data_IF_661986233312
#
_entry.id   IF_661986233312
#
_cell.length_a   1.000
_cell.length_b   1.000
_cell.length_c   1.000
_cell.angle_alpha   90.00
_cell.angle_beta   90.00
_cell.angle_gamma   90.00
#
_symmetry.space_group_name_H-M   'P 1'
#
loop_
_entity.id
_entity.type
_entity.pdbx_description
1 polymer ?
#
# COMPACT_ATOMS: atom_id res chain seq x y z
N UNK A 1 1.05 40.31 -2.66
CA UNK A 1 0.54 40.82 -1.25
C UNK A 1 -0.12 39.47 -0.14
N UNK A 2 -0.63 38.75 -0.74
CA UNK A 2 -1.20 37.53 0.12
C UNK A 2 -0.10 36.47 0.19
N UNK A 3 1.05 35.95 -0.39
CA UNK A 3 2.21 35.32 0.13
C UNK A 3 2.56 35.50 1.06
N UNK A 4 2.95 36.88 1.83
CA UNK A 4 3.64 37.78 2.66
C UNK A 4 2.79 37.20 4.17
N UNK A 5 1.20 37.17 3.71
CA UNK A 5 0.38 36.58 4.49
C UNK A 5 0.28 35.41 5.12
N UNK A 6 0.32 34.43 4.60
CA UNK A 6 0.52 32.77 4.29
C UNK A 6 1.62 32.42 5.23
N UNK A 7 2.76 33.21 4.72
CA UNK A 7 4.37 32.74 5.10
C UNK A 7 4.34 33.21 6.87
N UNK A 8 3.78 34.53 6.99
CA UNK A 8 3.47 35.29 8.43
C UNK A 8 2.94 34.13 9.17
N UNK A 9 1.53 33.68 9.00
CA UNK A 9 0.48 33.06 9.71
C UNK A 9 1.38 31.04 9.89
N UNK A 10 2.43 31.06 8.75
CA UNK A 10 2.67 29.40 9.22
C UNK A 10 3.95 29.63 9.88
N UNK A 11 4.75 30.92 9.80
CA UNK A 11 5.84 30.92 10.47
C UNK A 11 5.40 31.77 12.24
N UNK A 12 4.31 32.17 12.18
CA UNK A 12 3.94 31.79 13.50
C UNK A 12 3.11 31.03 14.42
N UNK A 13 2.50 30.20 13.55
CA UNK A 13 2.17 28.66 13.78
C UNK A 13 3.12 27.37 14.06
N UNK A 14 4.52 28.05 13.68
CA UNK A 14 5.64 27.03 13.70
C UNK A 14 5.55 25.45 14.50
N UNK A 15 5.70 26.29 15.50
CA UNK A 15 5.67 24.79 16.81
C UNK A 15 4.56 24.08 16.76
N UNK A 16 2.90 24.54 16.46
CA UNK A 16 1.86 23.96 16.83
C UNK A 16 2.08 23.36 15.08
N UNK A 17 2.42 23.74 13.83
CA UNK A 17 2.17 23.04 13.11
C UNK A 17 3.14 21.81 13.20
N UNK A 18 4.50 21.88 13.60
CA UNK A 18 5.52 21.19 14.21
C UNK A 18 4.93 19.50 14.97
N UNK A 19 4.40 20.04 15.73
CA UNK A 19 3.53 18.98 17.05
C UNK A 19 2.28 18.17 15.84
N UNK A 20 1.84 19.21 15.53
CA UNK A 20 0.78 18.32 14.05
C UNK A 20 1.38 17.03 13.37
N UNK A 21 2.90 17.43 12.66
CA UNK A 21 3.38 16.71 12.00
C UNK A 21 3.80 15.43 12.41
N UNK A 22 4.49 16.04 14.17
CA UNK A 22 4.91 15.12 15.06
C UNK A 22 3.95 13.76 14.79
N UNK A 23 2.77 14.39 15.67
CA UNK A 23 1.29 13.20 15.48
C UNK A 23 1.03 12.38 14.35
N UNK A 24 1.04 13.31 13.09
CA UNK A 24 0.55 12.50 11.84
C UNK A 24 1.82 11.28 11.67
N UNK A 25 2.93 11.72 11.88
CA UNK A 25 4.09 10.69 11.91
C UNK A 25 3.95 9.46 12.54
N UNK A 26 3.35 9.42 13.85
CA UNK A 26 3.24 9.00 14.77
C UNK A 26 1.91 7.79 14.77
N UNK A 27 0.59 8.56 14.21
CA UNK A 27 -0.51 8.08 13.50
C UNK A 27 -0.08 6.88 12.46
N UNK A 28 0.46 7.52 11.66
CA UNK A 28 1.46 6.82 10.36
C UNK A 28 1.77 5.85 10.56
N UNK A 29 2.20 5.69 11.38
CA UNK A 29 3.41 4.04 11.75
C UNK A 29 2.19 3.40 12.90
N UNK A 30 1.40 3.57 13.75
CA UNK A 30 0.24 2.64 13.90
C UNK A 30 -0.72 2.17 12.79
N UNK A 31 -0.96 3.28 12.29
CA UNK A 31 -1.81 3.14 10.52
C UNK A 31 -1.16 1.74 9.74
N UNK A 32 0.12 2.35 9.32
CA UNK A 32 0.73 0.54 8.95
C UNK A 32 1.18 -0.64 9.46
N UNK A 33 0.95 -0.26 10.71
CA UNK A 33 0.99 -2.17 11.52
C UNK A 33 -0.10 -2.50 11.62
N UNK A 34 -1.64 -1.33 11.59
CA UNK A 34 -2.79 -1.69 11.76
C UNK A 34 -2.95 -2.80 10.41
N UNK A 35 -2.81 -1.83 9.43
CA UNK A 35 -2.99 -2.59 7.82
C UNK A 35 -2.15 -3.45 7.83
N UNK A 36 -1.02 -4.26 7.93
CA UNK A 36 -0.05 -5.77 8.22
C UNK A 36 -1.08 -6.38 8.63
N UNK A 37 -1.63 -6.33 10.20
CA UNK A 37 -2.31 -7.41 10.83
C UNK A 37 -3.33 -7.30 10.21
N UNK A 38 -4.05 -6.27 9.62
CA UNK A 38 -5.55 -6.25 8.95
C UNK A 38 -5.04 -7.28 7.43
N UNK A 39 -4.07 -7.33 6.09
CA UNK A 39 -3.32 -8.01 5.54
C UNK A 39 -2.96 -9.44 6.10
N UNK A 40 -3.15 -10.00 7.00
CA UNK A 40 -2.50 -11.12 7.58
C UNK A 40 -4.33 -11.84 7.91
N UNK A 41 -5.02 -11.13 8.34
CA UNK A 41 -6.23 -11.27 8.60
C UNK A 41 -6.82 -12.15 7.70
N UNK A 42 -7.11 -11.29 6.38
CA UNK A 42 -7.61 -11.29 5.53
C UNK A 42 -7.38 -12.27 4.84
N UNK A 43 -6.26 -12.67 4.24
CA UNK A 43 -5.15 -13.63 3.92
C UNK A 43 -5.81 -14.73 4.58
N UNK A 44 -5.45 -14.89 5.89
CA UNK A 44 -6.21 -16.23 6.15
C UNK A 44 -7.67 -16.32 6.61
N UNK A 45 -8.53 -15.53 6.26
CA UNK A 45 -10.12 -15.87 6.42
C UNK A 45 -10.49 -15.77 4.55
N UNK A 46 -10.12 -15.46 3.70
CA UNK A 46 -9.92 -15.64 2.52
C UNK A 46 -9.36 -16.52 2.13
N UNK A 47 -7.82 -17.48 2.40
CA UNK A 47 -7.35 -17.89 1.96
C UNK A 47 -7.10 -17.59 0.75
N UNK A 48 -6.43 -16.88 0.17
CA UNK A 48 -5.87 -15.68 -0.92
C UNK A 48 -4.94 -14.54 -0.43
N UNK A 49 -3.64 -14.55 -1.22
CA UNK A 49 -3.39 -13.01 -0.23
C UNK A 49 -3.68 -11.91 -0.56
N UNK A 50 -3.83 -11.15 0.24
CA UNK A 50 -4.36 -10.13 0.52
C UNK A 50 -3.92 -8.75 -0.10
N UNK A 51 -2.70 -9.05 -0.35
CA UNK A 51 -1.69 -8.22 -1.62
C UNK A 51 -1.22 -8.50 -2.90
N UNK A 52 -0.75 -8.49 -3.82
CA UNK A 52 -0.30 -8.77 -5.11
C UNK A 52 1.40 -9.23 -4.62
N UNK A 53 2.19 -10.01 -5.72
CA UNK A 53 3.29 -9.94 -4.99
C UNK A 53 4.54 -8.70 -5.76
N UNK A 54 4.09 -7.77 -6.59
CA UNK A 54 4.70 -6.65 -6.71
C UNK A 54 5.08 -5.76 -5.79
N UNK A 55 4.03 -5.20 -4.73
CA UNK A 55 3.68 -4.42 -4.03
C UNK A 55 4.99 -4.62 -2.91
N UNK A 56 4.70 -5.89 -2.82
CA UNK A 56 5.86 -6.30 -1.92
C UNK A 56 7.11 -6.66 -1.24
N UNK A 57 7.15 -7.15 -3.08
CA UNK A 57 8.84 -7.33 -3.16
C UNK A 57 9.39 -6.36 -3.37
N UNK A 58 8.60 -5.07 -3.77
CA UNK A 58 9.72 -4.08 -4.07
C UNK A 58 9.41 -3.01 -3.13
N UNK A 59 8.90 -3.22 -1.81
CA UNK A 59 8.62 -2.71 -0.61
C UNK A 59 10.59 -3.51 0.36
N UNK A 60 10.46 -4.78 0.24
CA UNK A 60 11.36 -5.64 0.79
C UNK A 60 12.05 -4.85 0.08
N UNK A 61 12.58 -4.74 -1.00
CA UNK A 61 13.57 -4.55 -2.24
C UNK A 61 13.95 -2.43 -1.48
N UNK A 62 13.09 -1.85 -1.71
CA UNK A 62 13.39 -1.31 -1.41
C UNK A 62 13.95 -0.81 0.19
N UNK A 63 13.27 -1.48 1.10
CA UNK A 63 13.71 -1.74 2.87
C UNK A 63 15.25 -2.30 2.70
N UNK A 64 15.72 -3.03 1.63
CA UNK A 64 16.68 -3.24 1.86
C UNK A 64 18.00 -2.78 1.70
N UNK A 65 17.40 -2.00 0.64
CA UNK A 65 18.53 -1.44 -0.03
C UNK A 65 18.69 0.04 0.96
N UNK A 66 17.57 0.72 1.10
CA UNK A 66 17.89 1.62 1.73
C UNK A 66 18.70 1.81 3.49
N UNK A 67 17.64 0.41 4.14
CA UNK A 67 18.41 0.28 5.60
C UNK A 67 19.56 -0.24 5.53
N UNK A 68 20.41 -1.15 4.39
CA UNK A 68 21.38 -1.99 4.76
C UNK A 68 22.82 -1.47 3.48
N UNK A 69 22.39 -1.30 2.61
CA UNK A 69 22.83 -0.45 1.99
C UNK A 69 23.55 0.82 1.12
N UNK A 70 22.25 1.58 1.17
CA UNK A 70 22.54 3.09 0.91
C UNK A 70 21.78 3.59 2.40
N UNK A 71 22.45 3.51 3.94
CA UNK A 71 21.30 4.26 4.90
C UNK A 71 21.62 5.43 5.04
N UNK A 72 20.92 6.37 4.30
CA UNK A 72 21.44 7.77 4.27
C UNK A 72 20.48 8.55 4.98
N UNK A 73 19.34 7.93 5.35
CA UNK A 73 18.43 8.19 6.38
C UNK A 73 18.98 8.56 7.80
N UNK A 74 18.33 9.32 8.50
CA UNK A 74 18.80 9.86 10.08
C UNK A 74 19.17 8.58 10.60
N UNK A 75 19.46 8.43 11.87
CA UNK A 75 19.73 7.13 12.70
C UNK A 75 18.42 6.47 13.08
N UNK A 76 17.42 7.45 13.73
CA UNK A 76 16.18 6.93 13.93
C UNK A 76 15.12 6.44 13.01
N UNK A 77 15.36 6.89 11.37
CA UNK A 77 14.74 6.50 10.50
C UNK A 77 15.64 5.44 9.83
N UNK A 78 16.50 5.45 10.20
CA UNK A 78 17.49 4.12 10.02
C UNK A 78 16.95 2.70 10.42
N UNK A 79 16.29 3.07 11.98
CA UNK A 79 16.10 1.99 13.09
C UNK A 79 14.65 1.72 12.48
N UNK A 80 14.27 2.57 12.31
CA UNK A 80 12.87 2.43 11.63
C UNK A 80 12.63 2.08 10.23
N UNK A 81 13.05 1.77 9.29
CA UNK A 81 13.12 1.16 7.77
C UNK A 81 13.61 -0.71 7.90
N UNK A 82 14.23 -0.57 9.15
CA UNK A 82 15.06 -2.17 9.72
C UNK A 82 13.85 -2.96 9.92
N UNK A 83 13.27 -2.22 11.02
CA UNK A 83 12.09 -2.41 11.74
C UNK A 83 10.95 -2.61 10.66
N UNK A 84 10.59 -2.21 9.90
CA UNK A 84 9.94 -2.40 8.49
C UNK A 84 10.11 -3.72 8.01
N UNK A 85 11.56 -3.91 7.20
CA UNK A 85 11.91 -4.64 6.72
C UNK A 85 11.35 -5.87 7.10
N UNK A 86 11.68 -6.60 8.48
CA UNK A 86 11.54 -7.41 9.09
C UNK A 86 9.68 -7.72 9.00
N UNK A 87 9.03 -6.57 9.72
CA UNK A 87 7.66 -6.85 9.27
C UNK A 87 7.64 -7.38 7.82
N UNK A 88 7.68 -6.74 6.85
CA UNK A 88 7.74 -7.44 5.37
C UNK A 88 8.18 -8.69 5.17
N UNK A 89 9.10 -9.15 6.04
CA UNK A 89 9.73 -10.37 5.58
C UNK A 89 9.09 -11.57 6.22
N UNK A 90 7.50 -11.24 7.30
CA UNK A 90 6.81 -11.66 8.23
C UNK A 90 5.71 -11.64 7.58
N UNK A 91 5.36 -10.43 6.76
CA UNK A 91 4.19 -10.51 5.80
C UNK A 91 4.20 -11.85 4.89
N UNK A 92 5.16 -11.26 3.99
CA UNK A 92 5.46 -12.40 2.85
C UNK A 92 5.45 -13.65 3.24
N UNK A 93 6.22 -13.94 4.16
CA UNK A 93 6.49 -15.74 4.59
C UNK A 93 4.79 -16.06 4.88
N UNK A 94 4.01 -15.28 5.82
CA UNK A 94 2.71 -15.62 6.04
C UNK A 94 2.03 -15.93 4.50
N UNK A 95 1.82 -14.76 3.78
CA UNK A 95 1.08 -14.11 3.04
C UNK A 95 0.93 -15.72 1.82
N UNK A 96 2.08 -16.41 1.12
CA UNK A 96 2.99 -16.41 0.09
C UNK A 96 1.99 -18.47 0.27
N UNK A 97 1.95 -18.77 1.77
CA UNK A 97 1.01 -20.01 2.19
C UNK A 97 -0.20 -19.89 1.38
N UNK A 98 -0.98 -18.86 1.11
CA UNK A 98 -2.21 -18.71 0.57
C UNK A 98 -1.75 -18.15 -0.79
N UNK A 99 -0.69 -17.94 -1.45
CA UNK A 99 -0.62 -17.59 -2.68
C UNK A 99 -1.13 -18.61 -3.80
N UNK A 100 -0.80 -19.84 -3.11
CA UNK A 100 -1.39 -21.40 -4.14
C UNK A 100 -2.14 -21.09 -4.28
N UNK A 101 -3.64 -20.85 -3.49
CA UNK A 101 -5.08 -20.58 -4.33
C UNK A 101 -5.41 -19.76 -5.19
N UNK A 102 -4.72 -18.71 -5.49
CA UNK A 102 -5.02 -17.80 -6.21
C UNK A 102 -4.30 -18.12 -7.82
N UNK A 103 -3.22 -18.88 -7.48
CA UNK A 103 -2.53 -19.28 -9.00
C UNK A 103 -3.17 -20.30 -9.70
N UNK A 104 -4.27 -21.07 -9.02
CA UNK A 104 -4.55 -21.67 -9.88
C UNK A 104 -4.96 -22.03 -11.77
N UNK A 105 -4.50 -21.03 -12.15
CA UNK A 105 -5.15 -20.75 -13.74
C UNK A 105 -3.83 -20.69 -14.06
N UNK A 106 -2.60 -20.56 -13.61
CA UNK A 106 -1.35 -20.96 -14.10
C UNK A 106 -0.34 -21.62 -13.25
N UNK A 107 -0.62 -22.89 -13.07
CA UNK A 107 0.28 -24.43 -12.28
C UNK A 107 1.50 -23.56 -12.57
N UNK A 108 2.56 -23.27 -13.55
CA UNK A 108 4.17 -22.67 -13.11
C UNK A 108 4.12 -21.82 -12.27
N UNK A 109 3.46 -21.13 -12.45
CA UNK A 109 3.82 -20.05 -10.85
C UNK A 109 3.15 -20.44 -10.06
N UNK A 110 2.06 -21.20 -9.96
CA UNK A 110 1.51 -21.67 -8.32
C UNK A 110 2.53 -22.92 -7.85
N UNK A 111 3.33 -23.49 -8.58
CA UNK A 111 4.27 -24.57 -8.29
C UNK A 111 5.66 -23.94 -7.70
N UNK A 112 5.80 -22.55 -7.99
CA UNK A 112 7.40 -21.87 -7.88
C UNK A 112 7.03 -20.91 -7.03
N UNK A 113 5.97 -20.42 -6.64
CA UNK A 113 5.99 -19.28 -5.69
C UNK A 113 6.65 -19.28 -4.95
N UNK A 114 7.76 -19.33 -4.06
CA UNK A 114 8.77 -18.88 -3.52
C UNK A 114 10.28 -18.71 -4.42
N UNK A 115 10.35 -19.16 -5.29
CA UNK A 115 11.57 -19.01 -6.79
C UNK A 115 10.57 -17.20 -7.40
N UNK A 116 9.62 -16.97 -7.68
CA UNK A 116 8.71 -15.91 -7.97
C UNK A 116 9.18 -14.95 -7.25
N UNK A 117 8.60 -15.02 -6.25
CA UNK A 117 8.66 -14.09 -5.11
C UNK A 117 10.21 -13.59 -4.84
N UNK A 118 10.81 -14.38 -4.58
CA UNK A 118 12.30 -14.48 -4.57
C UNK A 118 12.51 -13.66 -5.43
N UNK A 119 12.83 -14.18 -6.93
CA UNK A 119 13.31 -13.20 -8.05
C UNK A 119 12.94 -12.12 -8.19
N UNK A 120 11.22 -11.93 -8.42
CA UNK A 120 10.69 -10.42 -8.23
C UNK A 120 11.31 -9.57 -6.41
N UNK A 121 11.45 -9.82 -5.68
CA UNK A 121 12.15 -9.64 -4.53
C UNK A 121 14.20 -9.07 -4.91
N UNK A 122 14.36 -9.96 -5.94
CA UNK A 122 15.91 -9.93 -5.82
C UNK A 122 16.05 -8.59 -7.58
N UNK A 123 14.95 -8.17 -8.06
CA UNK A 123 14.96 -7.76 -9.34
C UNK A 123 14.64 -6.65 -8.83
N UNK A 124 13.71 -6.30 -7.74
CA UNK A 124 13.78 -4.54 -7.60
C UNK A 124 14.46 -4.48 -6.49
N UNK A 125 15.10 -5.03 -5.35
CA UNK A 125 15.83 -4.74 -4.79
C UNK A 125 17.34 -4.44 -5.99
N UNK A 126 18.08 -4.79 -7.01
CA UNK A 126 18.50 -4.31 -7.77
C UNK A 126 18.38 -3.14 -8.58
N UNK A 127 17.05 -2.98 -9.19
CA UNK A 127 16.40 -1.98 -9.55
C UNK A 127 16.69 -0.69 -8.83
N UNK A 128 16.29 -1.10 -7.75
CA UNK A 128 16.74 0.45 -6.36
C UNK A 128 17.74 0.12 -5.89
N UNK A 129 18.91 -0.13 -6.11
CA UNK A 129 20.36 -0.36 -5.93
C UNK A 129 20.54 0.68 -7.12
N UNK A 130 20.31 0.28 -8.39
CA UNK A 130 20.84 1.13 -9.39
C UNK A 130 20.42 2.27 -9.62
N UNK A 131 18.88 2.75 -9.53
CA UNK A 131 18.53 3.27 -9.79
C UNK A 131 19.05 4.45 -8.35
N UNK A 132 19.44 4.30 -6.90
CA UNK A 132 20.55 5.41 -6.01
C UNK A 132 21.88 5.20 -6.45
N UNK A 133 22.17 4.47 -7.39
CA UNK A 133 23.43 4.24 -8.00
C UNK A 133 23.65 5.82 -8.91
N UNK A 134 22.26 5.87 -9.53
CA UNK A 134 22.64 6.77 -10.50
C UNK A 134 21.88 7.86 -10.27
N UNK A 135 20.61 8.01 -9.39
CA UNK A 135 20.46 9.37 -9.12
C UNK A 135 20.84 9.97 -7.58
N UNK A 136 21.74 8.96 -7.07
CA UNK A 136 22.50 9.56 -5.84
C UNK A 136 21.10 8.86 -4.65
N UNK A 137 21.43 8.20 -3.54
CA UNK A 137 21.05 7.64 -2.11
C UNK A 137 19.96 8.24 -1.54
N UNK A 138 19.78 9.71 -1.62
CA UNK A 138 19.06 10.76 -1.07
C UNK A 138 17.50 10.30 -2.10
N UNK A 139 18.02 10.97 -2.66
CA UNK A 139 16.90 10.99 -4.27
C UNK A 139 16.09 9.32 -4.36
N UNK A 140 17.05 8.90 -4.31
CA UNK A 140 16.76 7.21 -4.40
C UNK A 140 15.97 6.89 -3.44
N UNK A 141 15.93 6.96 -2.28
CA UNK A 141 15.38 6.61 -1.07
C UNK A 141 14.08 7.26 -1.47
N UNK A 142 13.74 8.21 -1.44
CA UNK A 142 12.63 9.21 -2.06
C UNK A 142 11.82 8.46 -2.96
N UNK A 143 12.20 8.60 -4.30
CA UNK A 143 11.30 8.41 -5.62
C UNK A 143 11.33 6.46 -5.54
N UNK A 144 12.12 5.85 -4.78
CA UNK A 144 11.91 4.85 -4.56
C UNK A 144 10.77 4.14 -3.86
N UNK A 145 10.38 4.95 -2.87
CA UNK A 145 9.75 5.26 -2.12
C UNK A 145 8.16 5.53 -2.35
N UNK A 146 8.53 6.10 -3.41
CA UNK A 146 7.23 6.75 -4.11
C UNK A 146 6.91 5.25 -5.06
N UNK A 147 7.58 4.37 -5.77
CA UNK A 147 7.34 3.48 -6.65
C UNK A 147 6.64 2.81 -5.77
N UNK A 148 7.16 2.40 -4.47
CA UNK A 148 6.53 1.51 -3.17
C UNK A 148 5.18 1.99 -3.01
N UNK A 149 4.75 2.71 -2.81
CA UNK A 149 3.53 3.57 -2.37
C UNK A 149 3.04 3.57 -3.33
N UNK A 150 2.82 3.99 -4.95
CA UNK A 150 2.36 3.51 -5.71
C UNK A 150 1.62 2.26 -6.27
N UNK A 151 2.80 1.17 -6.24
CA UNK A 151 2.51 -0.18 -6.32
C UNK A 151 1.39 -0.53 -5.29
N UNK A 152 1.51 -0.24 -4.00
CA UNK A 152 0.77 -0.69 -2.73
C UNK A 152 -0.62 -0.07 -2.79
N UNK A 153 -0.70 1.05 -3.67
CA UNK A 153 -2.34 1.56 -3.98
C UNK A 153 -3.26 1.06 -5.21
N UNK A 154 -2.12 0.62 -6.50
CA UNK A 154 -2.22 0.14 -7.72
C UNK A 154 -2.43 -1.49 -7.16
N UNK A 155 -2.20 -2.25 -6.47
CA UNK A 155 -1.92 -3.86 -6.61
C UNK A 155 -3.36 -3.90 -6.05
N UNK A 156 -4.01 -3.49 -4.81
CA UNK A 156 -5.01 -4.01 -4.54
C UNK A 156 -6.43 -3.62 -5.82
N UNK A 157 -6.36 -2.74 -6.29
CA UNK A 157 -6.67 -2.30 -7.83
C UNK A 157 -6.91 -3.48 -8.29
N UNK A 158 -5.94 -3.30 -9.16
CA UNK A 158 -5.53 -5.12 -10.04
C UNK A 158 -6.15 -5.97 -9.41
N UNK A 159 -5.89 -6.40 -8.28
CA UNK A 159 -6.09 -7.49 -8.03
C UNK A 159 -8.13 -7.72 -7.69
N UNK A 160 -8.81 -7.01 -6.81
CA UNK A 160 -10.44 -6.81 -7.06
C UNK A 160 -10.89 -6.62 -8.65
N UNK A 161 -10.11 -5.95 -9.56
CA UNK A 161 -10.38 -5.97 -10.84
C UNK A 161 -10.15 -7.40 -11.14
N UNK A 162 -9.21 -8.04 -11.10
CA UNK A 162 -8.87 -9.56 -12.00
C UNK A 162 -9.50 -10.66 -11.44
N UNK A 163 -9.49 -10.48 -10.30
CA UNK A 163 -10.47 -11.17 -9.55
C UNK A 163 -12.22 -11.26 -9.56
N UNK A 164 -12.31 -10.18 -10.21
CA UNK A 164 -13.57 -10.13 -9.99
C UNK A 164 -14.33 -10.10 -9.04
N UNK A 165 -13.92 -9.77 -7.54
CA UNK A 165 -14.37 -10.60 -6.28
C UNK A 165 -13.91 -9.98 -5.21
N UNK A 166 -14.36 -9.30 -4.19
CA UNK A 166 -14.14 -8.99 -2.74
C UNK A 166 -13.35 -9.53 -2.17
N UNK A 167 -12.67 -10.78 -2.19
CA UNK A 167 -12.06 -11.99 -1.78
C UNK A 167 -10.69 -11.60 -1.68
N UNK A 168 -9.82 -11.85 -0.98
CA UNK A 168 -8.79 -11.17 -0.05
C UNK A 168 -8.92 -9.58 -0.31
N UNK A 169 -9.77 -8.80 -0.72
CA UNK A 169 -9.59 -7.82 -0.63
C UNK A 169 -10.38 -7.08 0.99
N UNK A 170 -9.81 -6.21 1.59
CA UNK A 170 -10.10 -5.02 2.86
C UNK A 170 -10.44 -4.21 2.87
N UNK A 171 -11.23 -2.87 3.05
CA UNK A 171 -11.73 -2.09 3.29
C UNK A 171 -10.90 -1.26 4.06
N UNK A 172 -10.70 -2.16 5.31
CA UNK A 172 -10.07 -2.64 6.52
C UNK A 172 -8.85 -1.99 6.10
N UNK A 173 -7.80 -2.82 5.65
CA UNK A 173 -6.64 -2.67 5.27
C UNK A 173 -5.97 -1.81 4.39
N UNK A 174 -6.96 -0.97 3.42
CA UNK A 174 -7.31 0.26 2.74
C UNK A 174 -7.05 1.73 3.65
N UNK A 175 -8.42 1.55 3.96
CA UNK A 175 -8.59 2.73 5.28
C UNK A 175 -7.40 3.30 6.11
N UNK A 176 -6.83 1.47 6.86
CA UNK A 176 -5.38 2.51 7.52
C UNK A 176 -4.42 2.80 6.79
N UNK A 177 -4.40 2.22 5.41
CA UNK A 177 -2.78 2.67 4.23
C UNK A 177 -3.06 4.12 4.01
N UNK A 178 -4.69 4.30 3.72
CA UNK A 178 -4.99 5.99 3.12
C UNK A 178 -4.87 6.66 4.33
N UNK A 179 -4.89 6.48 5.83
CA UNK A 179 -4.85 7.53 6.54
C UNK A 179 -3.32 7.62 6.87
N UNK A 180 -2.24 6.23 7.12
CA UNK A 180 -1.16 6.66 6.69
C UNK A 180 -0.32 7.14 5.68
N UNK A 181 -1.08 7.43 4.50
CA UNK A 181 -0.50 7.87 3.33
C UNK A 181 -0.60 9.30 3.51
N UNK A 182 -1.98 9.88 3.28
CA UNK A 182 -2.81 10.91 3.42
C UNK A 182 -1.85 11.87 4.70
N UNK A 183 -1.74 11.38 5.89
CA UNK A 183 -1.40 11.43 6.96
C UNK A 183 0.16 12.12 6.86
N UNK A 184 0.79 11.40 5.97
CA UNK A 184 2.28 11.29 5.71
C UNK A 184 2.52 12.63 4.48
N UNK A 185 1.40 12.85 3.52
CA UNK A 185 1.30 13.58 2.87
C UNK A 185 1.15 15.28 2.99
N UNK A 186 0.26 15.36 4.18
CA UNK A 186 -0.10 16.12 4.98
C UNK A 186 1.29 16.74 5.72
N UNK A 187 2.33 15.66 6.65
CA UNK A 187 3.36 15.82 7.15
C UNK A 187 4.51 16.31 6.39
N UNK A 188 4.69 15.90 4.87
CA UNK A 188 5.26 16.36 4.35
C UNK A 188 4.77 17.99 4.09
N UNK A 189 3.85 18.12 3.30
CA UNK A 189 3.37 19.64 3.45
C UNK A 189 3.75 21.05 4.47
N UNK A 190 3.61 20.10 5.65
CA UNK A 190 3.81 20.67 6.88
C UNK A 190 5.00 21.19 6.90
N UNK A 191 6.30 19.99 6.70
CA UNK A 191 8.00 20.38 6.74
C UNK A 191 8.34 21.38 5.74
N UNK A 192 7.84 21.11 4.56
CA UNK A 192 8.05 22.25 3.49
C UNK A 192 7.57 23.21 3.99
N UNK A 193 6.56 23.92 4.59
CA UNK A 193 6.16 25.32 4.61
C UNK A 193 6.80 25.70 5.67
N UNK A 194 7.33 24.67 6.41
CA UNK A 194 7.98 25.63 8.04
C UNK A 194 9.67 25.75 7.57
N UNK A 195 10.16 25.30 6.74
CA UNK A 195 11.36 25.28 6.52
C UNK A 195 12.11 23.97 6.85
N UNK A 196 11.49 22.98 7.74
CA UNK A 196 12.21 21.54 8.09
C UNK A 196 12.51 20.70 7.21
N UNK A 197 13.81 20.18 7.05
CA UNK A 197 14.39 19.76 5.72
C UNK A 197 13.21 18.81 5.19
N UNK A 198 12.11 18.92 4.20
CA UNK A 198 11.82 18.50 3.19
C UNK A 198 11.77 17.91 2.16
N UNK A 199 13.27 18.09 2.13
CA UNK A 199 14.32 18.24 0.50
C UNK A 199 14.01 18.86 -0.06
N UNK A 200 14.59 19.24 -1.54
CA UNK A 200 14.11 19.94 -2.32
C UNK A 200 12.93 19.22 -3.29
N UNK A 201 12.76 17.94 -3.15
CA UNK A 201 11.34 17.05 -3.93
C UNK A 201 10.40 17.52 -3.48
N UNK A 202 10.01 18.36 -2.50
CA UNK A 202 8.25 18.59 -2.69
C UNK A 202 8.12 19.98 -3.80
N UNK A 203 8.70 20.26 -4.08
CA UNK A 203 8.76 21.54 -5.08
C UNK A 203 9.18 20.64 -7.06
N UNK A 204 9.32 19.93 -7.05
CA UNK A 204 9.40 18.49 -8.17
C UNK A 204 8.44 18.36 -8.84
N UNK A 205 7.73 18.57 -9.96
CA UNK A 205 6.98 18.43 -10.73
C UNK A 205 6.45 16.70 -10.67
N UNK A 206 7.30 16.21 -10.33
CA UNK A 206 7.46 14.14 -10.24
C UNK A 206 7.12 13.93 -9.07
N UNK A 207 7.34 15.08 -8.19
CA UNK A 207 6.39 14.56 -6.72
C UNK A 207 5.16 14.86 -6.42
N UNK A 208 4.65 16.54 -7.50
CA UNK A 208 3.23 17.04 -7.12
C UNK A 208 2.29 15.52 -8.17
N UNK A 209 3.03 15.51 -8.81
CA UNK A 209 2.02 14.28 -10.13
C UNK A 209 1.89 12.88 -9.13
N UNK A 210 3.34 12.58 -8.29
CA UNK A 210 3.05 11.23 -7.98
C UNK A 210 1.77 10.93 -6.74
N UNK A 211 2.33 12.17 -5.79
CA UNK A 211 0.91 12.51 -4.92
C UNK A 211 -0.69 12.43 -5.35
N UNK A 212 -0.69 13.60 -6.92
CA UNK A 212 -2.16 13.10 -7.76
C UNK A 212 -2.35 11.60 -7.66
N UNK A 213 -1.41 10.82 -8.23
CA UNK A 213 -1.78 9.85 -8.85
C UNK A 213 -1.70 8.65 -7.27
N UNK A 214 -1.12 8.93 -6.57
CA UNK A 214 -1.41 7.63 -5.12
C UNK A 214 -3.06 8.56 -4.74
N UNK A 215 -3.21 9.83 -4.62
CA UNK A 215 -4.22 10.15 -3.93
C UNK A 215 -5.19 8.98 -5.03
N UNK A 216 -5.05 9.39 -6.21
CA UNK A 216 -6.23 9.44 -7.35
C UNK A 216 -6.69 7.61 -7.38
N UNK A 217 -5.38 6.94 -7.02
CA UNK A 217 -5.39 5.36 -7.27
C UNK A 217 -5.94 5.18 -5.56
N UNK A 218 -5.77 5.63 -4.66
CA UNK A 218 -6.24 5.30 -3.51
C UNK A 218 -8.06 5.84 -3.27
N UNK A 219 -8.53 6.54 -4.00
CA UNK A 219 -9.72 7.10 -3.97
C UNK A 219 -10.50 6.29 -4.87
N UNK A 220 -9.94 5.39 -5.85
CA UNK A 220 -10.85 4.67 -6.97
C UNK A 220 -10.52 3.12 -6.16
N UNK A 221 -9.96 2.54 -5.40
CA UNK A 221 -10.01 1.11 -4.60
C UNK A 221 -11.38 1.24 -3.87
N UNK A 222 -11.74 2.04 -3.37
CA UNK A 222 -13.65 1.87 -2.34
C UNK A 222 -14.39 2.00 -3.34
N UNK A 223 -13.73 2.76 -4.34
CA UNK A 223 -15.39 2.40 -5.24
C UNK A 223 -15.47 1.20 -6.68
N UNK A 224 -14.32 0.75 -6.64
CA UNK A 224 -14.45 -0.36 -7.34
C UNK A 224 -14.45 -1.36 -6.52
N UNK A 225 -14.14 -1.73 -4.71
CA UNK A 225 -14.71 -2.78 -4.01
C UNK A 225 -16.17 -2.24 -3.67
N UNK A 226 -16.85 -1.38 -3.86
CA UNK A 226 -18.61 -1.16 -3.29
C UNK A 226 -18.80 -1.77 -4.82
N UNK A 227 -18.38 -1.22 -5.75
CA UNK A 227 -19.28 -1.78 -7.62
C UNK A 227 -18.86 -3.03 -7.34
N UNK A 228 -17.82 -4.06 -7.07
CA UNK A 228 -17.99 -5.30 -7.07
C UNK A 228 -18.71 -5.86 -5.97
N UNK A 229 -18.50 -5.28 -4.26
CA UNK A 229 -19.45 -5.92 -3.87
C UNK A 229 -21.11 -5.85 -3.85
N UNK A 230 -21.30 -5.19 -4.40
CA UNK A 230 -23.09 -4.80 -4.86
C UNK A 230 -23.19 -6.14 -6.00
N UNK A 231 -22.30 -6.27 -6.98
CA UNK A 231 -22.59 -7.13 -7.58
C UNK A 231 -22.64 -9.05 -6.86
N UNK A 232 -21.81 -8.90 -6.12
CA UNK A 232 -21.82 -10.12 -5.50
C UNK A 232 -22.94 -10.33 -4.66
N UNK A 233 -23.46 -9.23 -4.10
CA UNK A 233 -24.59 -9.10 -3.46
C UNK A 233 -26.10 -9.69 -4.20
N UNK A 234 -25.97 -8.71 -5.30
CA UNK A 234 -27.03 -8.95 -6.11
C UNK A 234 -27.12 -10.81 -6.75
N UNK A 235 -26.42 -11.51 -7.17
CA UNK A 235 -25.77 -12.76 -7.72
C UNK A 235 -26.39 -13.76 -6.50
N UNK A 236 -26.29 -12.98 -5.16
CA UNK A 236 -26.41 -14.01 -3.71
C UNK A 236 -27.92 -14.21 -3.81
N UNK A 237 -28.71 -13.25 -3.95
CA UNK A 237 -29.56 -13.03 -3.63
C UNK A 237 -30.43 -13.44 -4.72
N UNK A 238 -29.97 -13.15 -6.08
CA UNK A 238 -30.64 -14.34 -7.41
C UNK A 238 -30.58 -16.04 -7.26
N UNK A 239 -29.50 -15.88 -6.31
CA UNK A 239 -28.98 -17.81 -6.14
C UNK A 239 -30.42 -18.35 -5.43
N UNK A 240 -30.16 -17.28 -4.39
CA UNK A 240 -31.33 -17.41 -3.40
C UNK A 240 -32.41 -18.26 -3.77
N UNK A 241 -33.18 -17.10 -4.62
CA UNK A 241 -34.53 -16.80 -4.73
C UNK A 241 -34.43 -18.17 -6.28
N UNK A 242 -33.57 -18.54 -7.19
CA UNK A 242 -33.35 -19.41 -7.68
C UNK A 242 -33.73 -20.71 -6.92
N UNK A 243 -33.35 -21.32 -5.90
CA UNK A 243 -33.04 -22.44 -4.86
C UNK A 243 -34.22 -22.24 -4.34
N UNK A 244 -35.01 -20.92 -3.81
CA UNK A 244 -36.58 -20.98 -3.31
C UNK A 244 -37.35 -21.56 -4.03
N UNK A 245 -37.65 -20.96 -5.35
CA UNK A 245 -38.25 -21.65 -6.73
C UNK A 245 -38.29 -23.02 -6.69
N UNK A 246 -37.01 -23.34 -7.00
CA UNK A 246 -36.55 -25.12 -7.76
C UNK A 246 -37.26 -25.49 -6.47
N UNK A 247 -37.15 -25.53 -4.81
CA UNK A 247 -37.68 -26.50 -3.62
C UNK A 247 -39.50 -26.10 -4.06
N UNK A 248 -39.58 -25.22 -4.38
CA UNK A 248 -41.16 -25.15 -4.04
C UNK A 248 -42.10 -25.85 -5.30
N UNK A 249 -41.09 -26.09 -6.52
CA UNK A 249 -41.40 -26.72 -7.42
C UNK A 249 -41.19 -28.04 -7.64
N UNK A 250 -40.69 -28.39 -6.96
CA UNK A 250 -40.32 -30.14 -6.56
C UNK A 250 -41.17 -30.19 -5.27
N UNK A 251 -41.79 -29.37 -4.14
CA UNK A 251 -43.11 -29.92 -3.36
C UNK A 251 -44.51 -29.85 -3.88
N UNK A 252 -44.41 -29.70 -5.03
CA UNK A 252 -45.55 -29.76 -5.39
C UNK A 252 -45.80 -30.96 -6.49
N UNK A 253 -44.80 -31.33 -6.79
CA UNK A 253 -45.22 -32.75 -7.47
C UNK A 253 -45.34 -34.38 -6.97
N UNK A 254 -45.94 -34.21 -5.62
CA UNK A 254 -46.30 -35.50 -4.90
C UNK A 254 -47.80 -34.90 -4.39
#
# INVERSE_FOLDING_TARGET
MEESSLLSAVLEHKNALASVAEFLRILAGICWTLNYFSMLRTSRKDKIPSTGIFPLCNDIGWEFVYAFVYPTASAHWQGGVRVWFVVHCIVITYIIKYAYNDWYHFPLVQRNLYLVYGAVTIGFAFGQYSFAREVGPDLGFFYGGVLCQTLASLGPISQILSRNSTRGASLLTWLFRAIATFGGFIKLTIYYLTGTGAGPWFESPMCKFYIGLTLFLDFTYPICYYVIRRQELANAKMDAQMEKKNKAKLGKGV
#
